data_IF_270729922292
#
_entry.id   IF_270729922292
#
_cell.length_a   1.000
_cell.length_b   1.000
_cell.length_c   1.000
_cell.angle_alpha   90.00
_cell.angle_beta   90.00
_cell.angle_gamma   90.00
#
_symmetry.space_group_name_H-M   'P 1'
#
loop_
_entity.id
_entity.type
_entity.pdbx_description
1 polymer ?
#
# COMPACT_ATOMS: atom_id res chain seq x y z
N UNK A 1 27.16 -15.91 0.31
CA UNK A 1 27.14 -14.71 -0.41
C UNK A 1 25.44 -14.79 0.04
N UNK A 2 25.25 -15.33 1.51
CA UNK A 2 24.29 -15.27 1.92
C UNK A 2 23.01 -13.81 3.02
N UNK A 3 24.19 -13.30 3.42
CA UNK A 3 23.67 -12.28 4.68
C UNK A 3 23.00 -11.03 4.04
N UNK A 4 23.12 -10.48 2.34
CA UNK A 4 22.66 -9.39 1.89
C UNK A 4 21.25 -9.69 2.08
N UNK A 5 20.71 -11.39 1.44
CA UNK A 5 19.46 -11.10 1.10
C UNK A 5 18.00 -11.54 2.58
N UNK A 6 18.95 -12.04 3.10
CA UNK A 6 17.76 -11.34 4.55
C UNK A 6 17.00 -10.61 5.10
N UNK A 7 17.83 -9.22 4.45
CA UNK A 7 17.36 -8.03 4.56
C UNK A 7 16.24 -7.24 3.79
N UNK A 8 16.25 -7.74 2.59
CA UNK A 8 15.26 -7.61 1.63
C UNK A 8 13.77 -7.88 2.36
N UNK A 9 13.56 -8.54 3.22
CA UNK A 9 12.29 -8.91 3.23
C UNK A 9 11.55 -7.41 4.22
N UNK A 10 12.58 -7.20 5.21
CA UNK A 10 12.65 -6.09 6.47
C UNK A 10 12.30 -4.53 5.29
N UNK A 11 13.18 -4.34 4.65
CA UNK A 11 13.58 -3.29 3.94
C UNK A 11 12.18 -3.18 3.12
N UNK A 12 11.51 -4.12 2.43
CA UNK A 12 10.12 -4.11 2.14
C UNK A 12 9.39 -3.49 2.88
N UNK A 13 9.42 -4.21 4.16
CA UNK A 13 8.05 -3.90 5.17
C UNK A 13 8.49 -2.61 5.87
N UNK A 14 9.46 -1.60 6.08
CA UNK A 14 9.71 -0.54 6.53
C UNK A 14 9.53 0.32 5.59
N UNK A 15 9.50 0.26 4.14
CA UNK A 15 9.52 1.11 3.05
C UNK A 15 7.94 0.93 2.93
N UNK A 16 7.04 0.01 3.04
CA UNK A 16 5.35 -0.51 3.15
C UNK A 16 5.25 1.00 4.33
N UNK A 17 5.87 0.34 5.32
CA UNK A 17 5.42 1.56 6.53
C UNK A 17 5.91 2.99 6.81
N UNK A 18 6.75 3.32 5.49
CA UNK A 18 7.42 4.98 5.52
C UNK A 18 6.26 5.14 4.10
N UNK A 19 5.55 4.75 3.28
CA UNK A 19 4.71 5.11 2.46
C UNK A 19 3.59 4.97 3.40
N UNK A 20 3.12 4.38 4.29
CA UNK A 20 1.82 4.40 4.83
C UNK A 20 1.60 5.65 5.81
N UNK A 21 2.76 5.84 6.41
CA UNK A 21 3.18 7.13 7.53
C UNK A 21 2.99 8.57 6.86
N UNK A 22 3.82 8.28 5.32
CA UNK A 22 3.47 9.51 4.71
C UNK A 22 1.88 10.14 4.44
N UNK A 23 1.67 9.08 3.99
CA UNK A 23 -0.34 8.88 3.74
C UNK A 23 -0.84 9.74 5.20
N UNK A 24 -0.79 8.96 5.93
CA UNK A 24 -1.69 9.30 7.20
C UNK A 24 -1.03 10.34 7.69
N UNK A 25 0.68 11.35 7.44
CA UNK A 25 0.85 12.32 8.43
C UNK A 25 0.84 13.85 7.49
N UNK A 26 0.92 13.25 6.35
CA UNK A 26 0.81 14.46 5.21
C UNK A 26 0.22 14.46 4.53
N UNK A 27 -0.46 13.59 3.61
CA UNK A 27 -1.43 13.53 2.75
C UNK A 27 -2.82 13.78 3.15
N UNK A 28 -3.36 12.84 3.85
CA UNK A 28 -4.27 12.85 4.13
C UNK A 28 -5.30 14.18 5.02
N UNK A 29 -3.99 14.92 5.65
CA UNK A 29 -4.36 16.08 6.48
C UNK A 29 -4.15 17.67 5.75
N UNK A 30 -3.66 17.25 4.33
CA UNK A 30 -3.18 17.98 3.54
C UNK A 30 -5.05 18.17 3.10
N UNK A 31 -5.27 16.86 2.75
CA UNK A 31 -6.52 16.59 1.60
C UNK A 31 -7.79 16.69 2.67
N UNK A 32 -8.06 16.68 3.71
CA UNK A 32 -9.02 17.51 4.25
C UNK A 32 -9.00 18.51 5.09
N UNK A 33 -7.99 19.00 5.13
CA UNK A 33 -8.02 20.87 5.11
C UNK A 33 -8.22 21.74 4.09
N UNK A 34 -8.62 20.97 2.70
CA UNK A 34 -8.72 21.41 1.50
C UNK A 34 -9.71 21.22 0.93
N UNK A 35 -10.74 20.50 1.71
CA UNK A 35 -11.81 19.56 1.50
C UNK A 35 -11.92 18.64 0.66
N UNK A 36 -10.79 18.13 0.21
CA UNK A 36 -11.09 16.52 -0.66
C UNK A 36 -11.67 15.54 -0.69
N UNK A 37 -11.73 15.20 0.88
CA UNK A 37 -12.40 13.91 1.40
C UNK A 37 -14.21 14.92 2.36
N UNK A 38 -14.53 16.12 1.74
CA UNK A 38 -15.29 16.30 2.04
C UNK A 38 -16.56 15.99 1.10
N UNK A 39 -17.77 15.44 1.51
CA UNK A 39 -19.14 15.27 0.66
C UNK A 39 -20.01 16.44 0.59
N UNK A 40 -20.06 17.55 1.30
CA UNK A 40 -20.49 19.02 1.39
C UNK A 40 -19.66 19.85 0.38
N UNK A 41 -18.76 20.18 0.45
CA UNK A 41 -17.60 20.61 -0.46
C UNK A 41 -16.92 20.36 -1.35
N UNK A 42 -16.59 21.18 -2.68
CA UNK A 42 -15.65 20.81 -3.72
C UNK A 42 -14.30 21.42 -3.53
N UNK A 43 -12.99 20.44 -3.38
CA UNK A 43 -11.79 20.56 -3.03
C UNK A 43 -11.71 22.07 -3.89
N UNK A 44 -10.58 23.40 -3.48
CA UNK A 44 -10.33 24.58 -4.30
C UNK A 44 -9.27 24.07 -5.33
N UNK A 45 -9.63 24.68 -6.69
CA UNK A 45 -9.28 24.16 -7.70
C UNK A 45 -7.80 24.49 -7.63
N UNK A 46 -7.00 25.39 -7.05
CA UNK A 46 -5.24 25.57 -6.95
C UNK A 46 -4.88 24.62 -6.31
N UNK A 47 -5.86 24.19 -5.26
CA UNK A 47 -5.01 23.23 -4.64
C UNK A 47 -5.03 21.28 -5.33
N UNK A 48 -5.75 21.07 -6.60
CA UNK A 48 -5.67 20.25 -7.13
C UNK A 48 -4.90 18.66 -7.22
N UNK A 49 -4.08 20.38 -8.23
CA UNK A 49 -2.69 20.02 -8.59
C UNK A 49 -1.32 19.53 -7.27
N UNK A 50 -1.16 20.65 -6.55
CA UNK A 50 -0.27 20.41 -5.03
C UNK A 50 -1.00 19.01 -4.80
N UNK A 51 -2.17 18.90 -4.73
CA UNK A 51 -2.64 16.87 -4.19
C UNK A 51 -2.29 16.25 -4.77
N UNK A 52 -2.33 16.43 -6.21
CA UNK A 52 -1.97 15.12 -7.42
C UNK A 52 -0.93 14.65 -7.02
N UNK A 53 0.13 16.02 -6.96
CA UNK A 53 1.72 15.37 -6.83
C UNK A 53 2.24 15.16 -5.42
N UNK A 54 1.38 15.48 -4.45
CA UNK A 54 1.89 14.23 -2.86
C UNK A 54 1.33 13.07 -3.28
N UNK A 55 0.67 13.07 -4.00
CA UNK A 55 -0.42 11.38 -3.80
C UNK A 55 0.18 10.53 -4.98
N UNK A 56 0.00 11.05 -6.22
CA UNK A 56 0.42 9.77 -7.49
C UNK A 56 1.82 9.48 -7.52
N UNK A 57 2.74 10.49 -7.98
CA UNK A 57 4.39 10.35 -8.07
C UNK A 57 4.10 9.22 -6.83
N UNK A 58 3.98 9.69 -5.30
CA UNK A 58 4.03 8.72 -4.29
C UNK A 58 3.69 7.55 -4.60
N UNK A 59 2.10 7.17 -5.41
CA UNK A 59 1.84 5.70 -5.79
C UNK A 59 2.67 4.69 -6.57
N UNK A 60 3.08 5.62 -7.95
CA UNK A 60 3.80 5.41 -8.93
C UNK A 60 5.28 4.73 -8.45
N UNK A 61 6.21 5.50 -7.62
CA UNK A 61 7.29 4.73 -6.95
C UNK A 61 6.50 3.90 -5.61
N UNK A 62 5.65 3.73 -5.27
CA UNK A 62 5.86 2.38 -4.48
C UNK A 62 5.33 1.43 -5.45
N UNK A 63 4.70 1.78 -6.17
CA UNK A 63 4.38 0.52 -7.09
C UNK A 63 5.96 0.42 -7.64
N UNK A 64 6.73 0.73 -8.50
CA UNK A 64 7.60 0.74 -8.87
C UNK A 64 8.74 -0.63 -8.21
N UNK A 65 8.60 0.03 -6.66
CA UNK A 65 9.24 -0.72 -5.70
C UNK A 65 8.61 -1.91 -5.59
N UNK A 66 7.58 -2.01 -5.31
CA UNK A 66 6.87 -3.41 -5.50
C UNK A 66 7.45 -4.44 -6.07
N UNK A 67 6.97 -3.80 -7.64
CA UNK A 67 7.04 -4.82 -8.96
C UNK A 67 8.61 -5.15 -8.54
N UNK A 68 9.80 -4.33 -8.70
CA UNK A 68 11.26 -4.88 -8.76
C UNK A 68 11.48 -5.70 -7.65
N UNK A 69 10.53 -5.67 -6.10
CA UNK A 69 11.36 -6.16 -5.04
C UNK A 69 10.15 -7.72 -4.65
N UNK A 70 9.28 -7.65 -4.80
CA UNK A 70 8.33 -8.48 -4.43
C UNK A 70 8.71 -10.05 -5.04
N UNK A 71 9.33 -10.44 -6.50
CA UNK A 71 9.88 -11.37 -6.68
C UNK A 71 11.17 -11.79 -6.08
N UNK A 72 11.70 -10.92 -4.81
CA UNK A 72 13.09 -11.25 -4.54
C UNK A 72 12.57 -11.71 -2.77
N UNK A 73 11.25 -11.42 -2.29
CA UNK A 73 10.55 -11.52 -0.95
C UNK A 73 10.65 -13.51 -1.05
N UNK A 74 11.35 -13.88 0.02
CA UNK A 74 11.44 -14.99 0.15
C UNK A 74 10.80 -15.67 1.71
N UNK A 75 10.77 -14.80 2.70
CA UNK A 75 10.33 -14.99 3.94
C UNK A 75 9.60 -14.07 4.07
N UNK A 76 8.75 -14.32 5.74
CA UNK A 76 7.60 -13.07 6.03
C UNK A 76 7.18 -12.48 4.47
N UNK A 77 6.27 -13.67 3.85
CA UNK A 77 5.61 -13.60 3.01
C UNK A 77 4.27 -13.23 2.97
N UNK A 78 3.89 -14.07 4.57
CA UNK A 78 2.48 -13.73 4.82
C UNK A 78 2.45 -12.24 5.30
N UNK A 79 3.48 -11.32 6.04
CA UNK A 79 3.21 -10.39 6.18
C UNK A 79 3.30 -9.34 5.10
N UNK A 80 4.61 -9.23 4.42
CA UNK A 80 4.67 -8.84 3.50
C UNK A 80 3.46 -8.49 2.19
N UNK A 81 2.93 -9.24 1.55
CA UNK A 81 1.99 -9.42 0.86
C UNK A 81 0.75 -8.96 1.03
N UNK A 82 -0.28 -9.23 2.34
CA UNK A 82 -1.29 -8.65 2.57
C UNK A 82 -1.17 -6.97 2.99
N UNK A 83 0.54 -6.67 3.39
CA UNK A 83 0.66 -5.15 4.32
C UNK A 83 0.94 -4.08 2.51
N UNK A 84 1.35 -4.95 1.39
CA UNK A 84 1.60 -3.92 0.05
C UNK A 84 0.29 -3.87 -0.45
N UNK A 85 -0.32 -4.92 -0.54
CA UNK A 85 -1.81 -4.97 -1.34
C UNK A 85 -2.83 -3.77 -0.59
N UNK A 86 -2.75 -3.89 0.37
CA UNK A 86 -3.57 -3.01 1.59
C UNK A 86 -3.16 -1.01 1.23
N UNK A 87 -1.80 -1.22 1.40
CA UNK A 87 -1.13 -0.03 0.86
C UNK A 87 -1.29 0.66 -0.77
N UNK A 88 -1.39 -0.61 -1.39
CA UNK A 88 -1.27 0.30 -2.85
C UNK A 88 -3.02 0.35 -3.11
N UNK A 89 -4.28 -0.71 -2.32
CA UNK A 89 -5.92 -0.30 -2.31
C UNK A 89 -5.83 1.05 -1.62
N UNK A 90 -4.59 1.30 -0.41
CA UNK A 90 -5.48 2.68 0.34
C UNK A 90 -4.81 3.66 -0.67
N UNK A 91 -3.68 3.90 -1.11
CA UNK A 91 -3.27 4.68 -1.65
C UNK A 91 -3.85 5.39 -3.12
N UNK A 92 -3.81 4.07 -3.59
CA UNK A 92 -5.12 4.24 -4.87
C UNK A 92 -6.35 4.85 -4.76
N UNK A 93 -6.85 4.61 -3.53
CA UNK A 93 -8.11 5.56 -3.03
C UNK A 93 -7.56 6.98 -2.65
N UNK A 94 -6.64 6.82 -2.03
CA UNK A 94 -6.15 8.63 -1.80
C UNK A 94 -5.99 9.43 -3.25
N UNK A 95 -5.75 9.10 -4.29
CA UNK A 95 -5.16 9.41 -5.16
C UNK A 95 -6.19 9.86 -6.27
N UNK A 96 -7.30 8.15 -6.28
CA UNK A 96 -8.94 8.95 -6.61
C UNK A 96 -9.33 10.08 -6.03
N UNK A 97 -9.12 10.22 -4.72
CA UNK A 97 -9.80 11.73 -3.98
C UNK A 97 -9.55 12.95 -5.14
N UNK A 98 -8.78 12.89 -5.46
CA UNK A 98 -7.81 13.93 -6.23
C UNK A 98 -8.32 13.98 -7.43
N UNK A 99 -9.33 13.59 -8.14
CA UNK A 99 -10.13 13.22 -9.31
C UNK A 99 -11.38 13.82 -9.33
N UNK A 100 -12.08 12.78 -7.54
CA UNK A 100 -13.64 12.80 -7.65
C UNK A 100 -14.28 13.82 -6.24
N UNK A 101 -13.27 14.33 -6.39
CA UNK A 101 -13.23 15.38 -5.22
C UNK A 101 -15.08 15.16 -4.15
N UNK A 102 -14.71 14.69 -2.90
CA UNK A 102 -16.14 14.45 -2.12
C UNK A 102 -16.33 13.26 -2.52
N UNK A 103 -16.49 12.76 -3.50
CA UNK A 103 -17.21 10.79 -3.38
C UNK A 103 -16.22 10.08 -2.67
N UNK A 104 -15.64 10.24 -1.50
CA UNK A 104 -14.06 9.56 -1.17
C UNK A 104 -15.24 8.47 -0.29
N UNK A 105 -16.23 8.96 0.27
CA UNK A 105 -16.63 7.58 1.48
C UNK A 105 -17.82 6.60 0.46
N UNK A 106 -18.53 7.00 -0.94
CA UNK A 106 -18.27 5.80 -1.55
C UNK A 106 -17.64 5.14 -2.30
N UNK A 107 -16.33 5.52 -2.51
CA UNK A 107 -15.28 4.89 -3.04
C UNK A 107 -14.85 3.91 -1.53
N UNK A 108 -14.45 4.24 -0.23
CA UNK A 108 -13.99 3.86 1.08
C UNK A 108 -15.17 2.11 0.98
N UNK A 109 -16.62 2.95 0.98
CA UNK A 109 -17.59 1.55 1.30
C UNK A 109 -17.43 0.52 -0.14
N UNK A 110 -17.15 0.87 -1.32
CA UNK A 110 -16.60 -0.12 -2.24
C UNK A 110 -15.45 -0.70 -1.76
N UNK A 111 -14.27 0.11 -1.87
CA UNK A 111 -13.35 -0.30 -1.82
C UNK A 111 -12.75 -1.19 -0.89
N UNK A 112 -13.38 -0.85 0.67
CA UNK A 112 -13.02 -1.07 1.92
C UNK A 112 -13.26 -2.74 2.08
N UNK A 113 -14.27 -3.21 1.42
CA UNK A 113 -14.64 -5.04 1.68
C UNK A 113 -13.44 -5.61 0.43
N UNK A 114 -13.82 -4.94 -0.15
CA UNK A 114 -12.65 -5.20 -1.66
C UNK A 114 -10.96 -5.46 -1.37
N UNK A 115 -10.55 -4.30 -0.50
CA UNK A 115 -9.20 -4.49 0.16
C UNK A 115 -9.28 -5.28 0.90
N UNK A 116 -9.97 -5.34 2.06
CA UNK A 116 -10.12 -6.76 2.67
C UNK A 116 -10.41 -7.77 2.31
N UNK A 117 -11.04 -8.48 1.83
CA UNK A 117 -10.58 -9.53 0.69
C UNK A 117 -9.78 -9.99 -0.19
N UNK A 118 -9.03 -9.00 -0.43
CA UNK A 118 -7.85 -9.32 -1.10
C UNK A 118 -6.49 -9.69 -0.42
N UNK A 119 -6.82 -8.25 1.33
CA UNK A 119 -6.09 -8.51 2.00
C UNK A 119 -5.67 -10.43 2.68
N UNK A 120 -7.04 -10.96 2.85
CA UNK A 120 -7.29 -11.93 3.18
C UNK A 120 -6.72 -13.10 2.65
N UNK A 121 -7.31 -12.93 1.20
CA UNK A 121 -6.22 -13.52 0.01
C UNK A 121 -4.77 -13.65 -0.26
N UNK A 122 -3.98 -12.30 0.09
CA UNK A 122 -2.97 -12.34 0.12
C UNK A 122 -2.32 -12.98 1.48
N UNK A 123 -2.58 -12.89 2.59
CA UNK A 123 -2.39 -12.69 3.81
C UNK A 123 -2.00 -14.90 3.48
N UNK A 124 -2.71 -15.61 3.22
CA UNK A 124 -3.41 -16.74 2.99
C UNK A 124 -2.44 -17.55 1.92
N UNK A 125 -1.84 -17.02 0.75
CA UNK A 125 -1.09 -17.31 -0.32
C UNK A 125 0.38 -16.95 0.34
N UNK A 126 0.35 -16.11 1.40
CA UNK A 126 2.01 -15.81 1.69
C UNK A 126 2.17 -17.03 2.84
N UNK A 127 1.18 -17.35 3.78
CA UNK A 127 1.27 -18.09 4.76
C UNK A 127 1.55 -19.39 4.19
N UNK A 128 0.95 -19.98 2.63
CA UNK A 128 1.45 -21.27 2.52
C UNK A 128 2.72 -21.28 1.68
N UNK A 129 3.29 -20.22 1.26
CA UNK A 129 4.41 -20.29 0.57
C UNK A 129 5.39 -20.22 1.61
N UNK A 130 5.45 -19.85 2.83
CA UNK A 130 6.24 -19.45 3.95
C UNK A 130 6.08 -21.23 4.63
N UNK A 131 5.05 -21.53 4.92
CA UNK A 131 5.25 -22.74 5.43
C UNK A 131 5.97 -24.09 4.30
N UNK A 132 6.01 -23.61 2.76
CA UNK A 132 6.48 -24.81 1.75
C UNK A 132 8.04 -23.96 1.59
N UNK A 133 8.16 -22.83 2.31
CA UNK A 133 9.63 -22.45 2.71
C UNK A 133 10.26 -23.41 3.65
N UNK A 134 9.56 -23.24 4.75
CA UNK A 134 10.08 -23.70 5.81
C UNK A 134 10.41 -25.58 5.96
N UNK A 135 9.05 -25.78 5.32
CA UNK A 135 9.68 -27.26 4.96
C UNK A 135 10.51 -27.59 4.43
N UNK A 136 10.96 -27.03 2.96
CA UNK A 136 12.02 -27.41 2.50
C UNK A 136 12.92 -26.83 3.23
N UNK A 137 13.27 -25.79 3.90
CA UNK A 137 14.74 -25.63 4.40
C UNK A 137 14.49 -27.06 5.91
N UNK A 138 13.59 -27.94 6.15
CA UNK A 138 13.54 -28.53 7.40
C UNK A 138 14.28 -29.56 6.94
N UNK A 139 13.63 -29.90 5.84
CA UNK A 139 14.34 -31.72 4.64
C UNK A 139 15.60 -31.36 4.32
N UNK A 140 16.09 -29.96 4.13
CA UNK A 140 17.69 -29.89 3.89
C UNK A 140 18.70 -30.25 5.16
N UNK A 141 18.41 -30.34 6.60
CA UNK A 141 18.76 -30.17 7.98
C UNK A 141 19.15 -31.91 8.20
#
# INVERSE_FOLDING_TARGET
MAASRKNTDFYMLAASVAFFLYFIIAVIPYGDSHNFFSEASVPEGSEIWPYFLMTTPALLVYLIITFKWIGRIRFLRWLNYPVIIFNISFISLICLSAFNGGTVFWLIFIMGPVSLLLTVIFFTIGLIKDLKFLRAAKEQK
#
